data_IF_538119495621
#
_entry.id   IF_538119495621
#
_cell.length_a   1.000
_cell.length_b   1.000
_cell.length_c   1.000
_cell.angle_alpha   90.00
_cell.angle_beta   90.00
_cell.angle_gamma   90.00
#
_symmetry.space_group_name_H-M   'P 1'
#
loop_
_entity.id
_entity.type
_entity.pdbx_description
1 polymer ?
#
# COMPACT_ATOMS: atom_id res chain seq x y z
N UNK A 1 -60.22 -4.64 -12.22
CA UNK A 1 -59.51 -5.45 -13.01
C UNK A 1 -57.47 -4.48 -12.76
N UNK A 2 -57.57 -3.59 -12.10
CA UNK A 2 -56.77 -2.67 -12.00
C UNK A 2 -55.70 -2.46 -10.71
N UNK A 3 -56.61 -3.28 -9.41
CA UNK A 3 -55.39 -2.81 -8.01
C UNK A 3 -54.59 -3.98 -8.09
N UNK A 4 -54.41 -5.49 -8.90
CA UNK A 4 -54.04 -6.70 -8.54
C UNK A 4 -52.33 -6.35 -9.16
N UNK A 5 -52.04 -5.67 -10.47
CA UNK A 5 -51.27 -5.51 -10.98
C UNK A 5 -50.55 -4.01 -10.87
N UNK A 6 -50.91 -3.73 -9.81
CA UNK A 6 -50.67 -2.08 -9.08
C UNK A 6 -49.93 -2.65 -7.72
N UNK A 7 -50.12 -3.89 -7.11
CA UNK A 7 -49.58 -4.40 -6.51
C UNK A 7 -48.54 -4.88 -6.69
N UNK A 8 -48.26 -5.92 -7.97
CA UNK A 8 -47.57 -6.81 -8.16
C UNK A 8 -46.49 -5.87 -8.61
N UNK A 9 -46.53 -4.46 -9.08
CA UNK A 9 -45.47 -3.21 -9.40
C UNK A 9 -45.01 -2.57 -8.02
N UNK A 10 -45.83 -3.01 -6.74
CA UNK A 10 -45.10 -2.30 -5.86
C UNK A 10 -44.34 -3.10 -5.41
N UNK A 11 -44.68 -4.42 -5.04
CA UNK A 11 -43.67 -5.70 -4.35
C UNK A 11 -42.78 -5.77 -5.50
N UNK A 12 -42.41 -5.52 -6.65
CA UNK A 12 -41.06 -5.58 -7.38
C UNK A 12 -39.99 -4.31 -7.23
N UNK A 13 -40.56 -3.47 -6.69
CA UNK A 13 -39.90 -2.04 -6.86
C UNK A 13 -39.28 -2.30 -5.36
N UNK A 14 -40.22 -2.66 -4.64
CA UNK A 14 -40.23 -3.01 -3.25
C UNK A 14 -38.61 -4.14 -2.78
N UNK A 15 -38.98 -5.12 -3.71
CA UNK A 15 -37.69 -6.04 -3.95
C UNK A 15 -36.53 -5.42 -4.29
N UNK A 16 -36.54 -4.33 -5.45
CA UNK A 16 -35.29 -3.62 -5.97
C UNK A 16 -34.76 -3.05 -5.31
N UNK A 17 -35.92 -2.34 -4.44
CA UNK A 17 -35.04 -1.11 -3.21
C UNK A 17 -34.25 -2.00 -2.32
N UNK A 18 -34.76 -3.23 -2.11
CA UNK A 18 -34.09 -3.85 -0.81
C UNK A 18 -33.00 -4.57 -1.35
N UNK A 19 -32.58 -5.58 -2.76
CA UNK A 19 -31.36 -5.88 -3.37
C UNK A 19 -30.64 -4.82 -3.15
N UNK A 20 -30.99 -3.38 -3.55
CA UNK A 20 -30.08 -2.06 -4.10
C UNK A 20 -29.27 -1.99 -2.71
N UNK A 21 -30.27 -1.85 -1.86
CA UNK A 21 -30.08 -1.49 -0.20
C UNK A 21 -28.97 -2.50 0.49
N UNK A 22 -29.24 -3.73 0.07
CA UNK A 22 -28.31 -4.73 0.38
C UNK A 22 -26.63 -4.19 -0.20
N UNK A 23 -26.89 -4.46 -1.39
CA UNK A 23 -25.74 -3.94 -2.01
C UNK A 23 -25.07 -3.42 -1.68
N UNK A 24 -25.32 -1.92 -0.88
CA UNK A 24 -24.87 -0.52 -0.99
C UNK A 24 -24.23 -1.22 0.65
N UNK A 25 -25.08 -1.76 1.37
CA UNK A 25 -24.42 -2.08 2.98
C UNK A 25 -22.98 -3.17 2.60
N UNK A 26 -23.18 -4.38 1.62
CA UNK A 26 -21.63 -5.20 1.33
C UNK A 26 -20.33 -4.32 0.49
N UNK A 27 -20.70 -2.55 0.56
CA UNK A 27 -20.02 -2.38 -0.58
C UNK A 27 -18.60 -1.52 0.38
N UNK A 28 -17.66 -1.81 0.36
CA UNK A 28 -15.85 -1.43 0.05
C UNK A 28 -15.83 -1.87 1.66
N UNK A 29 -15.44 -2.52 1.92
CA UNK A 29 -14.34 -3.00 3.04
C UNK A 29 -13.11 -2.10 2.78
N UNK A 30 -12.84 -1.11 3.46
CA UNK A 30 -11.46 -0.43 3.81
C UNK A 30 -10.52 -0.72 4.76
N UNK A 31 -9.02 -0.82 4.18
CA UNK A 31 -8.02 -1.17 5.02
C UNK A 31 -6.90 -0.31 5.05
N UNK A 32 -5.95 -0.40 6.87
CA UNK A 32 -4.97 0.85 7.04
C UNK A 32 -4.05 0.56 5.84
N UNK A 33 -3.33 1.31 4.97
CA UNK A 33 -2.21 1.22 4.14
C UNK A 33 -1.06 1.96 4.89
N UNK A 34 0.22 2.47 4.66
CA UNK A 34 1.40 3.36 4.62
C UNK A 34 1.52 3.60 3.43
N UNK A 35 1.36 4.93 2.75
CA UNK A 35 2.14 5.32 1.76
C UNK A 35 3.52 5.82 2.20
N UNK A 36 4.83 5.79 1.22
CA UNK A 36 5.99 5.80 1.41
C UNK A 36 6.08 6.29 0.13
N UNK A 37 6.78 7.38 0.04
CA UNK A 37 7.46 8.53 -0.71
C UNK A 37 9.39 8.65 -0.70
N UNK A 38 9.57 7.65 -1.30
CA UNK A 38 11.24 8.11 -1.41
C UNK A 38 11.81 8.56 -2.16
N UNK A 39 12.73 9.62 -2.07
CA UNK A 39 13.79 10.44 -2.94
C UNK A 39 15.31 9.55 -2.91
N UNK A 40 15.69 9.09 -4.07
CA UNK A 40 16.95 8.67 -4.20
C UNK A 40 17.63 9.42 -5.44
N UNK A 41 18.87 9.88 -4.96
CA UNK A 41 19.92 10.43 -5.52
C UNK A 41 21.18 9.62 -6.33
N UNK A 42 21.77 9.34 -7.10
CA UNK A 42 23.34 9.09 -7.66
C UNK A 42 24.56 10.07 -7.22
N UNK A 43 24.98 9.51 -6.18
CA UNK A 43 26.26 9.95 -5.85
C UNK A 43 27.34 9.36 -6.40
N UNK A 44 28.00 10.70 -7.37
CA UNK A 44 29.46 9.83 -7.49
C UNK A 44 30.93 9.56 -6.51
N UNK A 45 31.04 8.30 -6.42
CA UNK A 45 32.41 7.86 -5.64
C UNK A 45 33.14 7.38 -5.93
N UNK A 46 34.18 8.16 -6.59
CA UNK A 46 35.35 7.56 -7.60
C UNK A 46 34.54 7.49 -8.86
N UNK A 47 35.21 6.74 -9.42
CA UNK A 47 33.85 6.40 -10.94
C UNK A 47 33.06 6.02 -11.15
N UNK A 48 32.30 5.61 -9.59
CA UNK A 48 31.33 4.82 -9.60
C UNK A 48 29.91 5.36 -9.12
N UNK A 49 28.65 5.48 -9.55
CA UNK A 49 27.40 5.94 -9.03
C UNK A 49 26.53 4.99 -8.29
N UNK A 50 26.85 5.82 -7.17
CA UNK A 50 25.79 4.67 -5.87
C UNK A 50 25.03 5.45 -5.45
N UNK A 51 23.54 5.09 -5.35
CA UNK A 51 22.35 5.49 -5.26
C UNK A 51 22.19 5.37 -3.93
N UNK A 52 21.70 6.58 -2.97
CA UNK A 52 21.94 7.15 -2.04
C UNK A 52 20.24 7.55 -2.10
N UNK A 53 19.55 7.38 -0.91
CA UNK A 53 18.16 7.50 0.04
C UNK A 53 18.44 8.79 0.85
N UNK A 54 18.14 9.56 -0.09
CA UNK A 54 18.06 11.51 0.41
C UNK A 54 16.97 11.30 1.57
N UNK A 55 15.98 11.49 1.56
CA UNK A 55 14.61 11.65 2.09
C UNK A 55 13.42 10.17 2.08
N UNK A 56 13.21 10.19 2.63
CA UNK A 56 11.47 9.27 2.96
C UNK A 56 10.28 10.25 3.86
N UNK A 57 9.42 10.41 3.02
CA UNK A 57 8.53 10.71 3.58
C UNK A 57 7.28 9.31 3.87
N UNK A 58 6.71 9.71 4.91
CA UNK A 58 5.42 8.51 5.54
C UNK A 58 4.30 9.22 5.90
N UNK A 59 3.53 8.21 5.06
CA UNK A 59 1.40 8.43 5.59
C UNK A 59 0.87 7.55 5.72
N UNK A 60 -0.07 7.76 6.38
CA UNK A 60 -1.54 6.64 6.55
C UNK A 60 -2.45 6.93 5.85
N UNK A 61 -2.88 5.96 5.58
CA UNK A 61 -4.27 6.20 4.60
C UNK A 61 -5.32 4.90 4.81
N UNK A 62 -6.63 4.86 3.98
CA UNK A 62 -6.84 3.93 4.39
C UNK A 62 -7.65 3.64 2.69
N UNK A 63 -7.18 2.10 2.06
CA UNK A 63 -7.98 2.45 0.70
C UNK A 63 -8.89 1.00 0.55
N UNK A 64 -9.26 0.38 -0.64
CA UNK A 64 -10.50 -0.30 -0.77
C UNK A 64 -9.48 -1.84 -0.51
N UNK A 65 -10.41 -2.97 0.25
CA UNK A 65 -9.84 -4.06 0.73
C UNK A 65 -9.08 -4.84 -0.77
N UNK A 66 -10.68 -4.51 -2.21
CA UNK A 66 -10.10 -5.07 -2.99
C UNK A 66 -8.56 -4.71 -3.75
N UNK A 67 -8.29 -3.31 -3.61
CA UNK A 67 -6.58 -2.93 -4.00
C UNK A 67 -5.76 -2.94 -3.26
N UNK A 68 -6.12 -3.82 -2.02
CA UNK A 68 -5.22 -3.78 -0.79
C UNK A 68 -3.58 -4.40 -1.38
N UNK A 69 -2.79 -4.17 -1.56
CA UNK A 69 -1.20 -4.62 -1.59
C UNK A 69 -1.18 -5.79 -0.94
N UNK A 70 -0.79 -6.73 -1.53
CA UNK A 70 -0.05 -8.30 -0.77
C UNK A 70 0.83 -8.37 -1.19
N UNK A 71 1.62 -9.45 -0.90
CA UNK A 71 3.21 -9.88 -2.02
C UNK A 71 3.02 -9.70 -3.34
N UNK A 72 3.76 -9.46 -3.86
CA UNK A 72 4.27 -8.69 -5.31
C UNK A 72 5.59 -9.37 -5.74
N UNK A 73 5.75 -9.84 -7.03
CA UNK A 73 6.84 -10.03 -7.66
C UNK A 73 7.93 -9.08 -7.26
N UNK A 74 9.54 -8.95 -6.83
CA UNK A 74 10.32 -8.37 -6.57
C UNK A 74 10.80 -8.18 -7.75
N UNK A 75 10.77 -6.65 -7.93
CA UNK A 75 11.64 -5.95 -8.87
C UNK A 75 13.37 -6.27 -8.57
N UNK A 76 14.02 -6.50 -9.82
CA UNK A 76 15.58 -6.53 -9.37
C UNK A 76 16.01 -5.66 -10.96
N UNK A 77 16.13 -4.53 -10.58
CA UNK A 77 16.80 -4.15 -9.42
C UNK A 77 15.50 -3.53 -9.09
N UNK A 78 15.49 -3.15 -8.10
CA UNK A 78 14.39 -2.20 -7.21
C UNK A 78 14.27 -1.43 -6.10
N UNK A 79 13.38 -0.81 -5.74
CA UNK A 79 13.01 0.03 -4.33
C UNK A 79 12.07 -1.13 -3.92
N UNK A 80 12.37 -1.19 -2.23
CA UNK A 80 11.94 -2.27 -1.28
C UNK A 80 11.42 -1.04 0.26
N UNK A 81 10.06 -1.90 0.32
CA UNK A 81 10.32 -1.00 1.94
C UNK A 81 9.75 -2.23 2.68
N UNK A 82 10.51 -2.10 4.08
CA UNK A 82 10.65 -3.00 4.98
C UNK A 82 9.78 -2.08 6.21
N UNK A 83 8.37 -2.50 6.38
CA UNK A 83 8.06 -2.21 7.88
C UNK A 83 8.53 -2.93 9.29
N UNK A 84 8.72 -2.66 10.50
CA UNK A 84 9.18 -3.43 11.55
C UNK A 84 8.45 -3.00 12.44
N UNK A 85 7.50 -3.61 13.16
CA UNK A 85 7.15 -3.51 14.39
C UNK A 85 7.63 -4.25 15.57
N UNK A 86 7.61 -4.12 17.13
CA UNK A 86 8.27 -4.78 17.70
C UNK A 86 9.97 -6.09 17.87
N UNK A 87 10.21 -5.89 16.15
CA UNK A 87 11.29 -6.80 15.77
C UNK A 87 10.85 -7.60 15.04
N UNK A 88 9.41 -7.54 14.35
CA UNK A 88 9.00 -8.42 13.37
C UNK A 88 8.61 -7.61 12.04
N UNK A 89 8.97 -8.29 10.83
CA UNK A 89 8.44 -7.66 9.83
C UNK A 89 6.74 -7.63 9.99
N UNK A 90 5.88 -6.42 9.99
CA UNK A 90 4.71 -6.45 9.48
C UNK A 90 3.68 -6.19 8.28
N UNK A 91 4.77 -5.49 7.18
CA UNK A 91 4.27 -5.33 5.74
C UNK A 91 4.18 -6.93 5.04
N UNK A 92 3.15 -6.90 3.74
CA UNK A 92 3.04 -7.65 2.36
C UNK A 92 4.69 -6.56 1.97
N UNK A 93 5.15 -8.20 1.47
CA UNK A 93 6.31 -7.41 0.56
C UNK A 93 6.01 -6.26 -1.06
N UNK A 94 6.80 -5.22 -1.21
CA UNK A 94 6.31 -4.59 -1.74
C UNK A 94 7.09 -3.82 -2.40
N UNK A 95 7.63 -3.68 -4.15
CA UNK A 95 8.66 -2.91 -4.45
C UNK A 95 8.27 -2.40 -5.71
N UNK A 96 9.04 -1.50 -6.22
CA UNK A 96 8.89 -1.13 -7.90
C UNK A 96 10.33 -0.94 -8.27
N UNK A 97 10.16 -1.00 -9.63
CA UNK A 97 11.52 -1.18 -10.45
C UNK A 97 12.59 0.15 -10.21
N UNK A 98 13.68 0.38 -9.77
CA UNK A 98 14.83 1.19 -9.73
C UNK A 98 15.07 1.63 -10.91
N UNK A 99 15.32 2.71 -11.33
CA UNK A 99 15.20 3.16 -12.42
C UNK A 99 16.44 4.22 -12.42
N UNK A 100 17.31 4.95 -11.64
CA UNK A 100 17.62 6.12 -11.21
C UNK A 100 17.63 6.85 -9.92
N UNK A 101 18.41 7.85 -10.35
CA UNK A 101 17.78 9.28 -9.39
C UNK A 101 16.41 9.57 -9.49
N UNK A 102 15.28 9.67 -8.46
CA UNK A 102 13.96 10.12 -8.67
C UNK A 102 13.14 9.97 -7.36
N UNK A 103 11.69 9.64 -7.82
CA UNK A 103 11.40 9.45 -6.36
C UNK A 103 10.46 8.49 -6.19
N UNK A 104 10.35 7.72 -5.47
CA UNK A 104 10.05 6.41 -5.55
C UNK A 104 8.39 6.45 -4.28
N UNK A 105 6.96 5.86 -5.01
CA UNK A 105 5.75 6.15 -4.30
C UNK A 105 5.43 4.51 -4.56
N UNK A 106 5.48 4.19 -2.81
CA UNK A 106 4.92 2.96 -2.66
C UNK A 106 3.51 2.96 -1.65
N UNK A 107 2.95 2.21 -2.16
CA UNK A 107 1.67 2.12 -1.13
C UNK A 107 2.09 0.55 -0.43
N UNK A 108 2.03 0.72 1.04
CA UNK A 108 2.01 -0.52 1.75
C UNK A 108 1.31 -1.35 2.39
N UNK A 109 0.61 -2.16 2.29
CA UNK A 109 -0.15 -3.15 2.50
C UNK A 109 0.56 -4.07 4.30
N UNK A 110 -0.05 -3.80 5.04
CA UNK A 110 0.02 -4.45 6.19
C UNK A 110 -0.59 -5.76 6.61
N UNK A 111 0.30 -6.98 6.80
CA UNK A 111 -0.57 -8.16 6.85
C UNK A 111 -0.14 -8.46 8.96
N UNK A 112 -0.10 -7.56 9.30
CA UNK A 112 -0.41 -7.53 10.69
C UNK A 112 -0.37 -5.55 11.15
N UNK A 113 -1.76 -5.41 11.35
CA UNK A 113 -1.88 -4.10 11.85
C UNK A 113 -1.48 -3.56 13.39
N UNK A 114 -0.73 -2.88 13.35
CA UNK A 114 -0.03 -2.81 14.93
C UNK A 114 -1.47 -1.46 15.22
N UNK A 115 -1.79 -1.54 17.20
CA UNK A 115 -2.90 -0.50 17.87
C UNK A 115 -2.34 0.73 17.15
N UNK A 116 -3.37 1.29 17.08
CA UNK A 116 -3.59 2.90 16.53
C UNK A 116 -2.48 4.03 17.66
N UNK A 117 -1.69 4.58 17.55
CA UNK A 117 -0.52 5.23 17.70
C UNK A 117 0.72 4.81 18.29
N UNK A 118 0.74 3.26 17.60
CA UNK A 118 1.86 2.74 17.96
C UNK A 118 3.30 2.83 16.41
N UNK A 119 4.69 3.54 16.91
CA UNK A 119 5.58 3.88 16.13
C UNK A 119 5.70 1.97 15.24
N UNK A 120 5.93 2.50 13.71
CA UNK A 120 6.74 1.71 13.09
C UNK A 120 7.62 2.10 12.16
N UNK A 121 8.64 1.59 12.28
CA UNK A 121 10.08 1.48 11.65
C UNK A 121 9.88 1.37 10.06
N UNK A 122 10.12 2.49 9.38
CA UNK A 122 10.07 2.25 7.91
C UNK A 122 11.36 1.94 7.38
N UNK A 123 11.67 0.91 6.43
CA UNK A 123 13.33 0.90 6.02
C UNK A 123 12.86 1.07 4.50
N UNK A 124 13.42 1.61 3.65
CA UNK A 124 13.75 2.04 2.55
C UNK A 124 14.94 1.27 1.79
N UNK A 125 15.17 0.50 0.86
CA UNK A 125 16.51 -0.09 0.36
C UNK A 125 15.87 -0.05 -1.46
N UNK A 126 17.46 0.21 -1.60
CA UNK A 126 17.34 -0.04 -3.12
C UNK A 126 18.47 -1.54 -3.34
N UNK A 127 17.69 -2.28 -3.95
CA UNK A 127 18.16 -3.53 -4.45
C UNK A 127 18.94 -3.53 -6.08
N UNK A 128 20.38 -4.30 -6.28
CA UNK A 128 20.79 -4.18 -7.65
C UNK A 128 20.12 -5.44 -8.51
N UNK A 129 20.85 -6.17 -9.51
CA UNK A 129 19.98 -6.87 -10.59
C UNK A 129 20.19 -8.21 -9.75
N UNK A 130 21.63 -8.42 -8.87
CA UNK A 130 21.08 -9.51 -7.97
C UNK A 130 20.10 -9.34 -6.58
N UNK A 131 19.67 -8.71 -6.33
CA UNK A 131 18.99 -8.36 -5.24
C UNK A 131 19.88 -8.01 -4.39
N UNK A 132 21.22 -7.79 -4.36
CA UNK A 132 21.85 -7.04 -3.12
C UNK A 132 21.52 -6.19 -2.87
N UNK A 133 21.37 -5.56 -1.49
CA UNK A 133 21.48 -4.36 -0.83
C UNK A 133 22.44 -2.68 -1.34
N UNK A 134 22.04 -2.66 -2.08
CA UNK A 134 23.11 -1.24 -2.40
C UNK A 134 22.80 0.39 -1.90
N UNK A 135 21.73 0.44 -1.55
CA UNK A 135 21.37 1.76 -0.47
C UNK A 135 20.21 1.62 0.56
N UNK A 136 20.16 2.32 1.69
CA UNK A 136 19.30 2.27 2.65
C UNK A 136 18.86 3.77 3.33
N UNK A 137 17.62 3.99 3.45
CA UNK A 137 17.28 4.63 4.91
C UNK A 137 17.09 4.41 5.55
N UNK A 138 16.13 5.10 6.57
CA UNK A 138 15.36 4.67 7.60
C UNK A 138 14.61 5.99 7.98
N UNK A 139 12.78 5.82 8.34
CA UNK A 139 12.09 6.70 9.42
C UNK A 139 11.15 6.11 9.76
N UNK A 140 10.47 6.62 10.60
CA UNK A 140 9.33 5.95 11.35
C UNK A 140 7.77 6.47 11.06
N UNK A 141 6.80 6.11 11.06
CA UNK A 141 5.45 6.38 11.21
C UNK A 141 4.73 6.12 12.18
N UNK A 142 3.52 6.91 12.41
CA UNK A 142 2.73 6.78 14.10
C UNK A 142 1.80 5.71 12.83
N UNK A 143 1.01 4.73 13.40
CA UNK A 143 0.16 4.34 12.75
C UNK A 143 -1.72 4.27 13.48
#
# INVERSE_FOLDING_TARGET
>A
MAGKDVIKYAVVVLLMAVLIAAFAHGYLKTEKVVTVSATIEEVTVGENEIPRVTAISTGMDRINLLKYPKDIPANFPGVYVLMVHEGHRINYWTSVPYTGSGTYNLTVGMGSVPIDGSEVRVIVTVNDEMGERIAMNTTNVVI
#
